data_IF_870046157181
#
_entry.id   IF_870046157181
#
_cell.length_a   1.000
_cell.length_b   1.000
_cell.length_c   1.000
_cell.angle_alpha   90.00
_cell.angle_beta   90.00
_cell.angle_gamma   90.00
#
_symmetry.space_group_name_H-M   'P 1'
#
loop_
_entity.id
_entity.type
_entity.pdbx_description
1 polymer ?
#
# COMPACT_ATOMS: atom_id res chain seq x y z
N UNK A 1 0.77 15.93 7.38
CA UNK A 1 -0.02 14.65 6.73
C UNK A 1 1.60 14.37 5.53
N UNK A 2 1.47 13.23 5.15
CA UNK A 2 2.24 12.47 4.20
C UNK A 2 2.01 13.03 3.01
N UNK A 3 2.81 13.18 2.10
CA UNK A 3 2.18 13.13 0.29
C UNK A 3 3.41 11.77 0.02
N UNK A 4 2.08 11.27 -0.63
CA UNK A 4 3.25 9.27 -1.49
C UNK A 4 2.55 9.71 -2.87
N UNK A 5 3.75 9.41 -3.33
CA UNK A 5 3.60 9.51 -4.66
C UNK A 5 3.89 8.06 -5.58
N UNK A 6 2.72 6.96 -6.24
CA UNK A 6 2.97 6.09 -6.38
C UNK A 6 2.65 5.51 -7.58
N UNK A 7 3.16 4.56 -8.15
CA UNK A 7 2.77 3.72 -10.08
C UNK A 7 2.18 2.75 -9.87
N UNK A 8 1.23 2.19 -10.13
CA UNK A 8 0.37 0.68 -10.01
C UNK A 8 0.67 0.44 -11.32
N UNK A 9 1.25 -0.77 -11.90
CA UNK A 9 1.36 -1.66 -13.01
C UNK A 9 0.89 -2.75 -13.32
N UNK A 10 0.25 -3.59 -13.54
CA UNK A 10 -0.20 -4.52 -13.73
C UNK A 10 1.22 -5.74 -14.59
N UNK A 11 1.26 -6.82 -13.62
CA UNK A 11 2.84 -7.61 -14.25
C UNK A 11 2.13 -8.82 -14.83
N UNK A 12 2.29 -9.10 -16.00
CA UNK A 12 1.99 -10.40 -16.81
C UNK A 12 2.76 -11.52 -16.00
N UNK A 13 4.34 -11.48 -15.92
CA UNK A 13 4.54 -12.51 -15.30
C UNK A 13 5.61 -12.11 -14.42
N UNK A 14 5.52 -12.43 -12.96
CA UNK A 14 7.14 -12.23 -12.03
C UNK A 14 8.01 -12.82 -11.88
N UNK A 15 8.35 -13.86 -13.07
CA UNK A 15 9.58 -14.27 -13.13
C UNK A 15 10.65 -13.71 -13.70
N UNK A 16 10.57 -13.27 -14.71
CA UNK A 16 10.78 -11.84 -15.80
C UNK A 16 11.10 -10.48 -15.00
N UNK A 17 10.40 -10.48 -14.33
CA UNK A 17 10.09 -8.96 -13.09
C UNK A 17 11.33 -8.94 -11.84
N UNK A 18 11.55 -10.63 -11.59
CA UNK A 18 12.24 -10.71 -10.61
C UNK A 18 13.49 -10.61 -10.78
N UNK A 19 13.98 -11.26 -12.03
CA UNK A 19 15.24 -11.43 -12.65
C UNK A 19 16.08 -10.08 -12.96
N UNK A 20 14.88 -8.98 -13.23
CA UNK A 20 15.77 -7.66 -13.82
C UNK A 20 15.57 -7.15 -12.51
N UNK A 21 15.02 -7.17 -11.47
CA UNK A 21 14.91 -6.46 -9.97
C UNK A 21 16.34 -6.72 -9.77
N UNK A 22 16.43 -8.63 -9.64
CA UNK A 22 17.90 -9.15 -9.15
C UNK A 22 19.32 -8.08 -9.88
N UNK A 23 18.90 -8.14 -11.28
CA UNK A 23 20.01 -7.75 -11.94
C UNK A 23 20.05 -6.04 -11.97
N UNK A 24 19.52 -5.60 -11.31
CA UNK A 24 19.15 -3.75 -10.51
C UNK A 24 19.74 -3.98 -9.65
N UNK A 25 20.16 -5.32 -8.91
CA UNK A 25 20.87 -5.05 -6.97
C UNK A 25 19.57 -4.74 -6.82
N UNK A 26 18.19 -5.05 -6.47
CA UNK A 26 17.62 -5.00 -5.36
C UNK A 26 17.19 -5.87 -4.76
N UNK A 27 17.29 -5.90 -3.37
CA UNK A 27 16.74 -6.90 -2.24
C UNK A 27 15.17 -7.52 -2.11
N UNK A 28 15.10 -8.64 -2.17
CA UNK A 28 13.97 -9.41 -1.51
C UNK A 28 13.78 -8.93 0.34
N UNK A 29 13.47 -7.38 0.36
CA UNK A 29 13.52 -7.56 2.31
C UNK A 29 12.58 -9.09 3.05
N UNK A 30 11.16 -9.36 2.28
CA UNK A 30 10.52 -10.12 3.23
C UNK A 30 9.36 -10.37 2.14
N UNK A 31 9.03 -11.60 2.21
CA UNK A 31 7.89 -12.34 1.54
C UNK A 31 6.70 -12.65 2.77
N UNK A 32 5.06 -11.89 2.65
CA UNK A 32 3.96 -11.77 3.40
C UNK A 32 3.57 -12.22 2.96
N UNK A 33 2.02 -12.53 3.85
CA UNK A 33 0.89 -12.40 3.94
C UNK A 33 0.12 -11.22 3.92
N UNK A 34 -0.27 -10.36 3.56
CA UNK A 34 -0.84 -9.21 3.69
C UNK A 34 -2.47 -9.06 3.73
N UNK A 35 -3.07 -8.49 5.23
CA UNK A 35 -4.39 -8.74 5.23
C UNK A 35 -4.57 -7.15 5.40
N UNK A 36 -5.84 -6.86 4.39
CA UNK A 36 -6.20 -5.38 4.26
C UNK A 36 -7.55 -5.35 4.77
N UNK A 37 -8.22 -4.76 6.33
CA UNK A 37 -9.25 -4.55 6.69
C UNK A 37 -9.54 -3.00 6.41
N UNK A 38 -10.65 -3.10 5.20
CA UNK A 38 -10.99 -1.49 4.99
C UNK A 38 -12.53 -1.13 5.98
N UNK A 39 -12.22 -0.10 6.51
CA UNK A 39 -13.10 0.53 7.32
C UNK A 39 -14.31 1.72 6.22
N UNK A 40 -15.24 2.21 6.54
CA UNK A 40 -16.10 2.93 6.17
C UNK A 40 -17.10 3.11 6.78
N UNK A 41 -18.07 3.93 7.25
CA UNK A 41 -19.22 4.33 7.30
C UNK A 41 -20.58 3.48 6.78
N UNK A 42 -21.19 3.34 7.27
CA UNK A 42 -22.73 2.71 6.53
C UNK A 42 -23.20 3.15 5.74
N UNK A 43 -22.94 4.77 5.49
CA UNK A 43 -23.53 5.40 4.43
C UNK A 43 -22.13 6.04 3.50
N UNK A 44 -21.07 5.12 3.27
CA UNK A 44 -19.62 4.96 2.50
C UNK A 44 -19.31 6.76 2.72
N UNK A 45 -19.34 7.15 3.59
CA UNK A 45 -18.78 8.98 3.37
C UNK A 45 -17.59 9.04 3.23
N UNK A 46 -16.68 7.97 3.52
CA UNK A 46 -15.43 7.97 2.75
C UNK A 46 -14.67 7.54 1.51
N UNK A 47 -15.58 6.54 0.85
CA UNK A 47 -15.79 6.22 -0.21
C UNK A 47 -15.81 7.33 -1.43
N UNK A 48 -17.13 8.19 -1.03
CA UNK A 48 -17.79 9.02 -1.68
C UNK A 48 -16.96 10.27 -1.44
N UNK A 49 -16.22 10.18 -0.86
CA UNK A 49 -14.85 11.64 -0.79
C UNK A 49 -13.53 11.28 -1.21
N UNK A 50 -13.52 10.14 -2.20
CA UNK A 50 -12.10 9.57 -2.59
C UNK A 50 -10.84 9.60 -1.59
N UNK A 51 -11.68 9.17 -0.42
CA UNK A 51 -10.90 9.00 0.90
C UNK A 51 -10.73 7.45 1.46
N UNK A 52 -10.30 6.88 2.19
CA UNK A 52 -9.95 5.50 2.54
C UNK A 52 -9.36 5.19 4.00
N UNK A 53 -9.80 4.36 4.65
CA UNK A 53 -9.09 4.25 5.90
C UNK A 53 -8.93 2.58 6.11
N UNK A 54 -7.83 1.77 6.43
CA UNK A 54 -7.30 0.67 6.70
C UNK A 54 -6.66 0.34 7.49
N UNK A 55 -6.79 -0.73 8.15
CA UNK A 55 -5.89 -1.39 8.77
C UNK A 55 -5.42 -2.28 8.34
N UNK A 56 -4.15 -2.28 8.22
CA UNK A 56 -2.92 -3.62 7.19
C UNK A 56 -2.53 -3.91 8.02
N UNK A 57 -2.62 -5.66 8.04
CA UNK A 57 -1.86 -6.58 8.91
C UNK A 57 -0.92 -7.41 8.05
N UNK A 58 0.44 -8.07 8.89
CA UNK A 58 1.28 -8.72 7.74
C UNK A 58 1.46 -9.40 8.59
N UNK A 59 1.40 -10.90 8.25
CA UNK A 59 2.24 -12.54 8.71
C UNK A 59 3.15 -12.73 7.56
N UNK A 60 4.47 -12.44 8.31
CA UNK A 60 6.07 -13.04 7.63
C UNK A 60 5.51 -14.59 7.48
N UNK A 61 6.08 -14.42 6.07
CA UNK A 61 6.65 -15.99 6.02
C UNK A 61 7.89 -16.20 5.40
N UNK A 62 8.72 -15.48 5.08
CA UNK A 62 10.19 -14.93 4.92
C UNK A 62 10.21 -13.72 5.32
N UNK A 63 11.61 -13.41 5.83
CA UNK A 63 12.00 -12.22 6.43
C UNK A 63 11.81 -11.44 7.89
N UNK A 64 12.22 -10.49 7.71
CA UNK A 64 11.63 -9.61 9.37
C UNK A 64 10.41 -9.73 9.49
N UNK A 65 10.24 -9.40 10.52
CA UNK A 65 8.94 -9.30 11.32
C UNK A 65 8.58 -7.87 10.78
N UNK A 66 7.18 -8.11 10.26
CA UNK A 66 6.49 -6.79 10.02
C UNK A 66 5.14 -6.48 10.61
N UNK A 67 5.62 -5.30 11.30
CA UNK A 67 4.62 -4.38 12.21
C UNK A 67 3.09 -4.36 11.91
N UNK A 68 1.90 -4.62 12.11
CA UNK A 68 0.72 -3.55 11.50
C UNK A 68 0.62 -1.92 11.50
N UNK A 69 -0.16 -1.51 10.48
CA UNK A 69 -0.14 -0.42 10.27
C UNK A 69 -1.32 0.56 10.14
N UNK A 70 -1.93 1.85 10.34
CA UNK A 70 -3.39 1.79 10.47
C UNK A 70 -2.84 3.31 8.70
N UNK A 71 -4.03 3.17 8.48
CA UNK A 71 -3.86 3.93 6.65
C UNK A 71 -4.70 4.90 6.86
N UNK A 72 -4.76 6.22 6.10
CA UNK A 72 -5.87 7.01 6.10
C UNK A 72 -5.65 7.50 4.87
N UNK A 73 -5.88 7.31 3.58
CA UNK A 73 -5.26 7.97 2.76
C UNK A 73 -6.90 9.26 2.32
N UNK A 74 -6.49 10.06 1.39
CA UNK A 74 -7.40 11.20 0.46
C UNK A 74 -6.88 12.27 -0.17
N UNK A 75 -7.16 12.88 -0.92
CA UNK A 75 -7.09 13.93 -1.47
C UNK A 75 -6.27 14.38 -1.47
N UNK A 76 -5.50 15.04 -2.38
CA UNK A 76 -4.22 16.12 -1.93
C UNK A 76 -4.55 17.60 -1.41
N UNK A 77 -4.16 18.01 -0.14
CA UNK A 77 -4.83 19.24 0.07
C UNK A 77 -4.25 19.97 -1.14
N UNK A 78 -5.62 21.39 -1.58
CA UNK A 78 -5.47 21.81 -2.38
C UNK A 78 -4.10 23.08 -1.49
N UNK A 79 -3.51 23.60 -2.37
CA UNK A 79 -1.94 24.45 -1.99
C UNK A 79 -2.57 25.51 -1.53
N UNK A 80 -3.95 25.62 -1.34
CA UNK A 80 -4.52 27.22 -0.99
C UNK A 80 -5.58 27.31 0.08
N UNK A 81 -5.84 26.07 0.24
CA UNK A 81 -7.32 25.95 1.81
C UNK A 81 -6.77 25.98 2.59
N UNK A 82 -6.65 26.99 3.76
CA UNK A 82 -6.01 27.69 4.55
C UNK A 82 -7.51 28.82 5.34
#
# INVERSE_FOLDING_TARGET
MGLEVEAKLKVDTHHSLRERLIALGALCASRVLETNHIFDNADRSLLAGDRGLRVREYRTVVGQASSSTLTQSGLRPQPNSF
#
